data_IF_247825078832
#
_entry.id   IF_247825078832
#
_cell.length_a   1.000
_cell.length_b   1.000
_cell.length_c   1.000
_cell.angle_alpha   90.00
_cell.angle_beta   90.00
_cell.angle_gamma   90.00
#
_symmetry.space_group_name_H-M   'P 1'
#
loop_
_entity.id
_entity.type
_entity.pdbx_description
1 polymer ?
#
# COMPACT_ATOMS: atom_id res chain seq x y z
N UNK A 1 5.46 28.57 -9.95
CA UNK A 1 5.72 27.22 -10.52
C UNK A 1 4.73 26.26 -10.69
N UNK A 2 4.63 26.24 -12.42
CA UNK A 2 2.90 25.23 -12.86
C UNK A 2 4.18 23.67 -12.70
N UNK A 3 3.60 23.24 -11.73
CA UNK A 3 3.93 22.03 -11.28
C UNK A 3 3.14 20.71 -12.82
N UNK A 4 3.79 20.93 -13.61
CA UNK A 4 3.17 19.97 -15.00
C UNK A 4 2.57 19.29 -14.83
N UNK A 5 1.15 18.68 -14.84
CA UNK A 5 0.80 17.92 -14.15
C UNK A 5 0.43 16.59 -15.16
N UNK A 6 1.41 15.86 -14.85
CA UNK A 6 1.78 14.17 -15.15
C UNK A 6 0.79 13.81 -15.21
N UNK A 7 0.43 13.26 -16.49
CA UNK A 7 -0.77 12.60 -16.64
C UNK A 7 -0.94 10.81 -16.30
N UNK A 8 -1.18 10.39 -15.38
CA UNK A 8 -0.74 8.83 -14.72
C UNK A 8 -1.61 7.99 -16.11
N UNK A 9 -0.48 6.71 -16.02
CA UNK A 9 -0.88 5.79 -17.36
C UNK A 9 -2.10 5.27 -16.74
N UNK A 10 -2.98 4.50 -17.49
CA UNK A 10 -4.25 3.65 -16.96
C UNK A 10 -3.28 2.60 -16.05
N UNK A 11 -2.07 2.05 -16.10
CA UNK A 11 -1.83 0.74 -15.27
C UNK A 11 -1.27 1.02 -13.98
N UNK A 12 -0.39 2.72 -14.17
CA UNK A 12 -0.19 3.41 -13.00
C UNK A 12 -1.32 3.19 -11.88
N UNK A 13 -2.79 4.12 -12.27
CA UNK A 13 -3.99 4.00 -11.75
C UNK A 13 -4.37 2.69 -11.66
N UNK A 14 -4.35 1.34 -12.26
CA UNK A 14 -4.68 0.00 -11.56
C UNK A 14 -3.47 -0.45 -10.36
N UNK A 15 -1.99 -0.21 -10.39
CA UNK A 15 -1.09 -0.39 -9.81
C UNK A 15 -1.79 0.42 -8.71
N UNK A 16 -2.13 1.76 -8.11
CA UNK A 16 -2.31 2.64 -7.07
C UNK A 16 -3.83 1.59 -6.32
N UNK A 17 -4.68 1.02 -7.40
CA UNK A 17 -6.13 0.60 -6.80
C UNK A 17 -5.80 -0.99 -6.06
N UNK A 18 -4.61 -1.33 -6.48
CA UNK A 18 -4.30 -2.61 -6.09
C UNK A 18 -3.62 -2.35 -4.31
N UNK A 19 -2.69 -1.39 -4.15
CA UNK A 19 -1.96 -1.04 -3.36
C UNK A 19 -3.33 -0.92 -1.97
N UNK A 20 -4.51 -0.29 -2.68
CA UNK A 20 -5.29 0.49 -1.89
C UNK A 20 -6.27 -0.83 -0.88
N UNK A 21 -5.99 -1.87 -2.28
CA UNK A 21 -7.09 -3.03 -1.48
C UNK A 21 -5.90 -3.62 -0.37
N UNK A 22 -4.59 -3.79 -0.93
CA UNK A 22 -3.43 -4.41 0.14
C UNK A 22 -3.30 -3.53 1.45
N UNK A 23 -4.05 -2.16 1.67
CA UNK A 23 -3.06 -1.46 2.30
C UNK A 23 -3.40 -1.82 4.03
N UNK A 24 -4.68 -2.38 4.49
CA UNK A 24 -4.81 -2.99 5.64
C UNK A 24 -3.81 -4.02 5.51
N UNK A 25 -3.35 -5.19 4.85
CA UNK A 25 -2.45 -6.48 5.17
C UNK A 25 -1.20 -5.12 5.23
N UNK A 26 -0.74 -4.65 4.43
CA UNK A 26 0.47 -4.08 4.34
C UNK A 26 0.67 -3.15 5.71
N UNK A 27 -0.63 -3.17 6.01
CA UNK A 27 -0.37 -1.74 7.63
C UNK A 27 0.34 -3.42 8.69
N UNK A 28 -0.44 -4.04 8.91
CA UNK A 28 -0.62 -5.64 9.55
C UNK A 28 1.26 -5.88 9.49
N UNK A 29 1.58 -6.42 7.89
CA UNK A 29 2.86 -6.57 7.90
C UNK A 29 3.73 -5.58 8.77
N UNK A 30 3.51 -4.63 8.33
CA UNK A 30 4.89 -3.83 8.69
C UNK A 30 4.41 -3.38 10.03
N UNK A 31 3.47 -3.68 11.19
CA UNK A 31 3.23 -3.42 12.49
C UNK A 31 3.76 -4.83 12.93
N UNK A 32 3.44 -6.06 12.72
CA UNK A 32 4.71 -7.38 12.66
C UNK A 32 5.85 -7.25 12.97
N UNK A 33 6.40 -6.80 11.81
CA UNK A 33 8.02 -6.44 11.52
C UNK A 33 8.71 -5.55 12.94
N UNK A 34 7.55 -4.30 13.02
CA UNK A 34 8.28 -3.43 14.11
C UNK A 34 8.19 -4.49 14.95
N UNK A 35 7.13 -4.78 15.62
CA UNK A 35 6.88 -5.52 16.88
C UNK A 35 8.52 -6.45 16.65
N UNK A 36 8.80 -7.24 15.51
CA UNK A 36 9.93 -8.59 15.63
C UNK A 36 11.32 -7.46 15.82
N UNK A 37 11.47 -6.66 15.59
CA UNK A 37 12.59 -5.30 15.89
C UNK A 37 12.79 -4.74 17.05
N UNK A 38 11.27 -5.05 17.70
CA UNK A 38 11.29 -4.21 19.07
C UNK A 38 11.89 -5.50 20.25
N UNK A 39 11.27 -6.38 19.60
CA UNK A 39 11.20 -7.82 20.26
C UNK A 39 12.11 -9.15 19.90
N UNK A 40 13.45 -8.53 20.17
CA UNK A 40 13.79 -10.04 18.83
C UNK A 40 14.34 -11.10 19.97
N UNK A 41 13.52 -11.95 19.53
CA UNK A 41 13.83 -13.35 20.23
C UNK A 41 14.87 -13.98 20.17
N UNK A 42 15.68 -13.89 21.27
CA UNK A 42 16.97 -14.46 21.44
C UNK A 42 16.84 -15.58 20.75
N UNK A 43 17.49 -15.94 19.21
CA UNK A 43 17.30 -17.37 18.73
C UNK A 43 18.87 -17.77 19.41
N UNK A 44 18.67 -18.91 20.71
CA UNK A 44 20.17 -19.61 21.42
C UNK A 44 20.48 -20.42 19.95
N UNK A 45 21.93 -19.77 19.56
CA UNK A 45 22.40 -20.24 18.00
C UNK A 45 23.10 -22.00 18.96
N UNK A 46 22.13 -23.11 18.06
CA UNK A 46 22.88 -24.55 18.35
C UNK A 46 22.82 -25.16 17.05
N UNK A 47 23.60 -24.38 15.75
CA UNK A 47 23.73 -24.84 14.64
C UNK A 47 25.96 -24.48 14.22
N UNK A 48 26.53 -25.27 14.99
CA UNK A 48 27.41 -24.95 14.14
C UNK A 48 27.68 -26.57 13.40
N UNK A 49 27.29 -26.97 12.37
CA UNK A 49 27.69 -28.22 12.09
C UNK A 49 28.09 -27.70 9.94
N UNK A 50 29.57 -28.02 9.85
CA UNK A 50 29.93 -27.60 8.88
C UNK A 50 29.39 -28.17 7.71
N UNK A 51 30.17 -28.10 5.89
CA UNK A 51 29.71 -28.71 5.26
C UNK A 51 29.69 -27.45 3.89
N UNK A 52 30.58 -27.15 3.27
CA UNK A 52 31.55 -26.98 1.60
C UNK A 52 30.28 -26.32 0.99
N UNK A 53 30.18 -25.00 0.61
CA UNK A 53 29.62 -24.32 -0.10
C UNK A 53 29.10 -22.76 -0.69
N UNK A 54 30.44 -22.32 -0.35
CA UNK A 54 29.83 -20.76 0.81
C UNK A 54 29.13 -19.59 -0.28
N UNK A 55 29.71 -19.35 -1.85
CA UNK A 55 29.88 -18.49 -2.48
C UNK A 55 28.34 -18.26 -3.29
N UNK A 56 28.14 -19.08 -4.48
CA UNK A 56 26.68 -19.08 -4.71
C UNK A 56 25.57 -18.75 -3.83
N UNK A 57 25.44 -19.59 -2.69
CA UNK A 57 24.36 -19.50 -1.93
C UNK A 57 24.32 -18.26 -0.89
N UNK A 58 25.13 -17.82 -0.52
CA UNK A 58 25.35 -16.73 0.48
C UNK A 58 25.09 -14.94 -0.73
N UNK A 59 25.38 -15.15 -2.36
CA UNK A 59 24.59 -14.14 -3.01
C UNK A 59 23.55 -14.06 -3.26
N UNK A 60 22.95 -15.42 -3.15
CA UNK A 60 21.29 -15.49 -3.12
C UNK A 60 20.67 -15.07 -2.48
N UNK A 61 21.36 -15.60 -0.97
CA UNK A 61 20.50 -15.17 0.13
C UNK A 61 20.55 -13.28 0.87
N UNK A 62 21.71 -12.95 0.06
CA UNK A 62 22.16 -10.61 0.25
C UNK A 62 20.88 -11.02 -0.52
N UNK A 63 20.45 -11.11 -1.99
CA UNK A 63 19.59 -10.18 -3.19
C UNK A 63 18.06 -10.39 -2.48
N UNK A 64 18.21 -11.90 -2.09
CA UNK A 64 16.60 -12.35 -1.57
C UNK A 64 16.18 -11.22 0.00
N UNK A 65 17.80 -11.12 0.64
CA UNK A 65 16.76 -10.46 1.85
C UNK A 65 16.89 -8.64 1.69
N UNK A 66 17.69 -8.24 0.46
CA UNK A 66 17.88 -6.56 0.28
C UNK A 66 16.42 -6.69 -0.78
N UNK A 67 15.96 -7.51 -1.70
CA UNK A 67 14.80 -7.17 -2.11
C UNK A 67 14.17 -7.53 -1.13
N UNK A 68 13.72 -7.79 -0.20
CA UNK A 68 12.48 -8.09 0.80
C UNK A 68 13.07 -6.79 1.60
N UNK A 69 13.83 -6.33 2.04
CA UNK A 69 14.16 -4.70 2.48
C UNK A 69 13.25 -3.49 1.61
N UNK A 70 13.77 -3.77 0.37
CA UNK A 70 13.63 -2.57 -0.85
C UNK A 70 11.53 -2.76 -0.61
N UNK A 71 11.03 -3.86 -0.75
CA UNK A 71 9.64 -4.00 -1.29
C UNK A 71 9.24 -3.59 0.55
N UNK A 72 9.92 -3.60 1.49
CA UNK A 72 9.16 -3.57 3.14
C UNK A 72 9.10 -1.60 2.65
N UNK A 73 10.48 -1.07 2.44
CA UNK A 73 10.40 0.13 2.33
C UNK A 73 9.72 0.68 1.58
N UNK A 74 8.80 0.13 -0.04
CA UNK A 74 8.17 0.39 -0.60
C UNK A 74 6.87 0.52 -0.01
N UNK A 75 6.60 -0.30 0.64
CA UNK A 75 5.27 -0.74 1.38
C UNK A 75 5.29 0.86 2.32
N UNK A 76 6.12 0.82 3.32
CA UNK A 76 5.97 2.05 4.20
C UNK A 76 5.53 3.32 3.49
N UNK A 77 6.38 3.26 2.47
CA UNK A 77 6.32 4.97 1.65
C UNK A 77 4.93 5.02 1.08
N UNK A 78 4.34 3.63 0.32
CA UNK A 78 3.05 3.48 0.11
C UNK A 78 1.66 3.65 1.25
N UNK A 79 1.96 3.28 1.90
CA UNK A 79 0.92 3.05 3.36
C UNK A 79 0.77 5.31 3.59
N UNK A 80 2.13 5.38 4.06
CA UNK A 80 2.54 7.05 4.19
C UNK A 80 1.71 7.82 3.63
N UNK A 81 1.94 7.57 2.11
CA UNK A 81 1.35 8.52 1.08
C UNK A 81 0.06 8.53 0.82
N UNK A 82 -0.51 6.90 1.19
CA UNK A 82 -2.24 7.07 1.25
C UNK A 82 -2.75 7.51 2.12
N UNK A 83 -2.30 7.48 3.78
CA UNK A 83 -2.16 8.21 4.63
C UNK A 83 -2.61 9.58 4.50
N UNK A 84 -1.28 10.30 4.02
CA UNK A 84 -1.44 11.54 3.73
C UNK A 84 -2.17 12.02 2.95
N UNK A 85 -2.76 11.43 1.68
CA UNK A 85 -3.76 11.51 0.43
C UNK A 85 -5.02 11.87 1.07
N UNK A 86 -5.20 10.70 2.43
CA UNK A 86 -6.67 10.48 3.02
C UNK A 86 -6.56 11.67 3.65
N UNK A 87 -5.95 11.73 4.63
CA UNK A 87 -5.90 13.13 5.43
C UNK A 87 -6.00 13.99 4.75
N UNK A 88 -5.70 14.62 3.54
CA UNK A 88 -5.54 15.70 2.96
C UNK A 88 -7.40 15.78 1.81
N UNK A 89 -8.21 14.79 2.25
CA UNK A 89 -9.26 14.88 1.55
C UNK A 89 -10.27 14.98 2.22
N UNK A 90 -11.02 15.71 1.14
CA UNK A 90 -12.98 15.52 1.91
C UNK A 90 -13.44 14.69 2.48
N UNK A 91 -14.20 14.20 3.83
CA UNK A 91 -14.53 13.42 4.48
C UNK A 91 -15.40 12.38 3.29
N UNK A 92 -16.07 13.04 2.62
CA UNK A 92 -16.95 12.31 1.40
C UNK A 92 -15.90 11.64 0.70
N UNK A 93 -15.38 12.13 0.27
CA UNK A 93 -13.82 11.24 -0.56
C UNK A 93 -12.98 10.13 0.17
N UNK A 94 -13.06 10.39 1.92
CA UNK A 94 -12.04 9.67 2.36
C UNK A 94 -13.39 7.93 2.64
N UNK A 95 -14.76 8.56 3.12
CA UNK A 95 -15.43 7.46 2.90
C UNK A 95 -15.51 6.96 2.01
N UNK A 96 -15.95 7.61 0.43
CA UNK A 96 -15.62 6.61 -0.64
C UNK A 96 -14.43 5.46 -0.85
N UNK A 97 -13.61 5.87 -0.67
CA UNK A 97 -11.99 5.41 -0.82
C UNK A 97 -12.39 4.05 0.30
N UNK A 98 -12.51 4.32 1.92
CA UNK A 98 -13.16 3.73 2.96
C UNK A 98 -13.70 2.23 2.76
N UNK A 99 -14.96 2.42 2.31
CA UNK A 99 -16.32 1.11 1.79
C UNK A 99 -15.90 0.72 0.65
N UNK A 100 -14.59 1.50 -0.23
CA UNK A 100 -14.54 0.81 -1.41
C UNK A 100 -13.20 0.19 -1.51
N UNK A 101 -12.41 0.10 -0.57
CA UNK A 101 -11.08 -0.44 -0.09
C UNK A 101 -10.92 -1.23 1.24
N UNK A 102 -11.24 -0.25 2.12
CA UNK A 102 -10.83 -0.34 3.87
C UNK A 102 -11.22 -2.03 3.98
N UNK A 103 -12.85 -1.84 3.72
CA UNK A 103 -13.55 -2.53 4.64
C UNK A 103 -13.34 -4.43 4.23
N UNK A 104 -13.53 -4.97 5.67
CA UNK A 104 -13.58 -6.41 4.92
C UNK A 104 -14.14 -7.02 3.74
N UNK A 105 -15.33 -6.45 3.69
CA UNK A 105 -15.97 -6.83 2.51
C UNK A 105 -16.40 -5.40 1.46
N UNK A 106 -15.28 -5.15 0.53
CA UNK A 106 -15.32 -4.06 -0.42
C UNK A 106 -16.53 -3.64 -0.87
N UNK A 107 -17.17 -2.75 -1.00
CA UNK A 107 -18.92 -2.23 -1.64
C UNK A 107 -18.00 -1.94 -2.67
N UNK A 108 -19.85 -2.48 -3.58
CA UNK A 108 -19.82 -2.08 -5.31
C UNK A 108 -20.03 -0.74 -5.20
N UNK A 109 -19.67 -0.17 -6.19
CA UNK A 109 -20.29 1.34 -6.30
C UNK A 109 -21.59 1.39 -6.68
N UNK A 110 -22.44 0.86 -6.52
CA UNK A 110 -24.10 0.67 -6.35
C UNK A 110 -24.30 0.56 -5.26
N UNK A 111 -23.66 -0.30 -4.37
CA UNK A 111 -23.65 -0.06 -3.27
C UNK A 111 -23.06 1.14 -1.93
N UNK A 112 -22.46 1.93 -2.12
CA UNK A 112 -21.47 3.26 -2.36
C UNK A 112 -22.71 4.38 -2.59
N UNK A 113 -23.07 4.40 -4.33
CA UNK A 113 -23.80 5.51 -4.22
C UNK A 113 -25.44 5.08 -3.40
N UNK A 114 -25.72 4.42 -3.09
CA UNK A 114 -26.81 4.30 -2.18
C UNK A 114 -26.44 4.33 -0.83
N UNK A 115 -25.21 4.57 -0.29
CA UNK A 115 -25.38 4.70 1.21
C UNK A 115 -26.02 5.96 1.41
N UNK A 116 -26.45 6.18 2.77
CA UNK A 116 -27.28 7.67 3.13
C UNK A 116 -26.41 8.30 3.30
N UNK A 117 -25.20 8.53 3.59
CA UNK A 117 -23.83 9.69 4.08
C UNK A 117 -23.15 10.22 2.45
N UNK A 118 -23.33 9.24 1.30
CA UNK A 118 -22.23 9.80 0.39
C UNK A 118 -23.21 10.94 -0.56
N UNK A 119 -24.62 10.58 -0.90
CA UNK A 119 -25.55 11.94 -1.73
C UNK A 119 -24.58 11.49 -2.86
N UNK A 120 -23.95 10.86 -3.45
CA UNK A 120 -23.49 10.80 -4.78
C UNK A 120 -23.99 9.61 -5.92
N UNK A 121 -23.46 10.50 -7.54
CA UNK A 121 -24.15 8.98 -8.12
C UNK A 121 -23.12 8.35 -8.42
N UNK A 122 -22.99 7.05 -8.32
CA UNK A 122 -21.74 5.94 -9.37
C UNK A 122 -21.06 6.92 -9.93
N UNK A 123 -20.91 7.49 -11.20
CA UNK A 123 -20.31 8.31 -11.68
C UNK A 123 -19.53 9.19 -11.05
N UNK A 124 -20.30 9.84 -9.82
CA UNK A 124 -19.63 10.94 -9.34
C UNK A 124 -18.43 10.29 -8.28
N UNK A 125 -19.12 9.40 -8.17
CA UNK A 125 -17.84 8.36 -6.57
C UNK A 125 -17.01 7.71 -7.38
N UNK A 126 -17.09 7.30 -8.43
CA UNK A 126 -16.05 7.23 -9.72
C UNK A 126 -14.89 7.93 -9.93
N UNK A 127 -15.49 9.43 -10.31
CA UNK A 127 -14.30 10.44 -10.74
C UNK A 127 -13.59 11.08 -9.13
N UNK A 128 -14.67 10.91 -8.05
CA UNK A 128 -14.00 11.35 -6.28
C UNK A 128 -12.81 10.07 -6.74
N UNK A 129 -12.94 8.42 -6.27
CA UNK A 129 -11.54 7.88 -6.35
C UNK A 129 -10.76 7.60 -7.91
N UNK A 130 -10.70 8.39 -8.64
CA UNK A 130 -9.93 8.63 -9.52
C UNK A 130 -9.10 9.46 -9.37
N UNK A 131 -10.03 10.71 -8.62
CA UNK A 131 -8.69 11.81 -8.33
C UNK A 131 -8.20 11.80 -7.25
N UNK A 132 -8.09 10.63 -6.07
CA UNK A 132 -7.50 10.24 -5.28
C UNK A 132 -6.65 9.25 -5.64
N UNK A 133 -7.06 8.13 -6.50
CA UNK A 133 -6.05 7.75 -7.21
C UNK A 133 -4.99 8.14 -8.14
N UNK A 134 -5.42 9.27 -8.79
CA UNK A 134 -4.42 9.98 -9.39
C UNK A 134 -3.46 10.90 -8.27
N UNK A 135 -3.60 11.47 -7.11
CA UNK A 135 -3.30 12.39 -6.40
C UNK A 135 -1.63 11.05 -6.03
N UNK A 136 -2.58 9.79 -5.09
CA UNK A 136 -1.63 8.13 -4.51
C UNK A 136 -0.73 8.23 -5.90
N UNK A 137 -1.02 8.44 -7.25
CA UNK A 137 -0.19 7.64 -7.73
C UNK A 137 1.47 9.19 -8.15
N UNK A 138 0.79 10.57 -8.23
CA UNK A 138 1.77 11.29 -8.57
C UNK A 138 2.73 11.16 -7.02
N UNK A 139 2.57 11.50 -6.25
CA UNK A 139 2.80 11.61 -4.65
C UNK A 139 4.14 10.04 -4.65
N UNK A 140 3.19 9.05 -5.28
CA UNK A 140 4.53 7.72 -5.49
C UNK A 140 5.23 7.72 -6.42
N UNK A 141 4.95 9.03 -7.18
CA UNK A 141 6.07 8.87 -8.73
C UNK A 141 5.47 8.31 -9.73
N UNK A 142 4.06 8.16 -10.63
CA UNK A 142 3.86 7.38 -11.27
C UNK A 142 3.37 8.53 -12.80
#
# INVERSE_FOLDING_TARGET
MIVEQLKISKRSRQHVRELLYKYQDMKKEIALLREAILHPHKVVDANTGGGRSSLTVFESEKAIQLASHEQIAFRAKAIQVIDDVMANSSDQAQMIIELKYFGNKPMSWIAISNHEEIGYSQDSCRKIERAIVDRIGRNLGW
#
